data_IF_959884043696
#
_entry.id   IF_959884043696
#
_cell.length_a   1.000
_cell.length_b   1.000
_cell.length_c   1.000
_cell.angle_alpha   90.00
_cell.angle_beta   90.00
_cell.angle_gamma   90.00
#
_symmetry.space_group_name_H-M   'P 1'
#
loop_
_entity.id
_entity.type
_entity.pdbx_description
1 polymer ?
#
# COMPACT_ATOMS: atom_id res chain seq x y z
N UNK A 1 19.20 32.90 38.31
CA UNK A 1 19.05 33.33 37.36
C UNK A 1 19.19 31.90 36.36
N UNK A 2 18.35 31.91 35.06
CA UNK A 2 17.95 30.71 34.48
C UNK A 2 19.56 30.20 33.26
N UNK A 3 20.10 29.45 33.50
CA UNK A 3 20.82 28.16 32.51
C UNK A 3 20.74 27.40 32.09
N UNK A 4 19.67 26.76 32.55
CA UNK A 4 18.74 25.32 31.99
C UNK A 4 18.16 25.52 30.65
N UNK A 5 17.51 26.82 30.68
CA UNK A 5 16.63 27.03 29.06
C UNK A 5 17.50 27.42 27.75
N UNK A 6 18.55 27.71 28.10
CA UNK A 6 19.32 27.43 26.50
C UNK A 6 20.11 26.10 26.00
N UNK A 7 19.92 24.88 26.68
CA UNK A 7 20.64 24.03 26.63
C UNK A 7 19.25 23.44 25.63
N UNK A 8 17.73 23.21 26.28
CA UNK A 8 16.95 22.55 26.00
C UNK A 8 16.30 22.91 24.40
N UNK A 9 16.57 24.09 24.24
CA UNK A 9 16.03 25.13 23.24
C UNK A 9 17.11 24.15 21.70
N UNK A 10 18.44 24.24 22.23
CA UNK A 10 19.53 23.72 21.38
C UNK A 10 19.25 22.50 20.82
N UNK A 11 18.81 21.21 21.84
CA UNK A 11 18.43 19.84 21.54
C UNK A 11 16.85 20.00 20.84
N UNK A 12 16.12 20.46 20.78
CA UNK A 12 14.97 20.64 19.54
C UNK A 12 15.39 21.26 17.99
N UNK A 13 16.32 22.01 18.09
CA UNK A 13 16.77 22.27 16.58
C UNK A 13 17.24 21.21 15.89
N UNK A 14 17.56 20.50 16.49
CA UNK A 14 18.58 18.69 15.94
C UNK A 14 17.01 18.21 15.08
N UNK A 15 16.03 18.30 16.05
CA UNK A 15 14.72 17.94 15.20
C UNK A 15 13.71 18.54 14.30
N UNK A 16 14.49 19.48 13.74
CA UNK A 16 13.68 20.61 12.88
C UNK A 16 14.26 20.71 11.41
N UNK A 17 14.80 19.49 11.03
CA UNK A 17 15.32 19.48 9.53
C UNK A 17 14.66 18.43 9.11
N UNK A 18 13.57 17.56 9.76
CA UNK A 18 13.24 16.69 8.76
C UNK A 18 11.54 17.13 8.22
N UNK A 19 11.75 18.03 7.62
CA UNK A 19 10.62 18.95 7.21
C UNK A 19 10.76 18.44 5.30
N UNK A 20 10.86 17.38 5.12
CA UNK A 20 10.39 16.94 3.63
C UNK A 20 9.98 14.92 3.92
N UNK A 21 8.73 15.07 3.58
CA UNK A 21 8.20 13.74 4.05
C UNK A 21 8.74 12.45 2.57
N UNK A 22 9.62 12.12 3.32
CA UNK A 22 9.93 11.17 2.51
C UNK A 22 9.96 9.69 2.90
N UNK A 23 8.70 9.72 3.80
CA UNK A 23 8.11 8.67 4.32
C UNK A 23 7.20 7.43 3.30
N UNK A 24 6.74 7.89 2.16
CA UNK A 24 6.00 7.77 1.40
C UNK A 24 6.31 7.45 -0.27
N UNK A 25 7.69 7.25 -0.22
CA UNK A 25 8.06 6.65 -1.52
C UNK A 25 8.00 5.34 -1.82
N UNK A 26 7.72 5.13 -2.86
CA UNK A 26 7.54 3.39 -2.93
C UNK A 26 8.15 2.59 -2.66
N UNK A 27 9.60 2.63 -2.30
CA UNK A 27 10.72 1.92 -2.06
C UNK A 27 10.24 1.60 -0.19
N UNK A 28 9.95 2.80 0.28
CA UNK A 28 9.71 2.72 1.87
C UNK A 28 8.25 2.08 2.52
N UNK A 29 7.24 1.84 1.47
CA UNK A 29 6.52 1.53 1.27
C UNK A 29 6.53 -0.19 1.25
N UNK A 30 6.91 -0.31 0.20
CA UNK A 30 7.18 -1.74 -0.12
C UNK A 30 8.19 -2.56 0.98
N UNK A 31 9.03 -1.85 1.69
CA UNK A 31 10.05 -2.19 3.07
C UNK A 31 8.77 -2.47 4.13
N UNK A 32 7.87 -1.57 4.30
CA UNK A 32 6.32 -1.80 5.35
C UNK A 32 5.54 -3.08 5.02
N UNK A 33 5.35 -3.33 3.88
CA UNK A 33 4.69 -4.33 3.31
C UNK A 33 5.73 -5.63 3.46
N UNK A 34 6.71 -5.58 3.29
CA UNK A 34 7.25 -6.60 3.40
C UNK A 34 8.12 -7.27 4.67
N UNK A 35 8.18 -6.06 5.60
CA UNK A 35 8.26 -6.03 6.99
C UNK A 35 7.34 -7.12 7.85
N UNK A 36 5.81 -6.62 7.28
CA UNK A 36 4.37 -7.52 7.51
C UNK A 36 4.46 -8.67 6.93
N UNK A 37 5.19 -9.15 6.22
CA UNK A 37 4.88 -10.93 5.51
C UNK A 37 4.15 -10.46 3.96
N UNK A 38 4.18 -9.02 4.00
CA UNK A 38 3.60 -8.90 2.37
C UNK A 38 4.81 -9.10 1.06
N UNK A 39 4.31 -10.04 0.39
CA UNK A 39 4.80 -9.83 -0.98
C UNK A 39 4.41 -8.94 -2.07
N UNK A 40 5.06 -8.45 -2.48
CA UNK A 40 4.81 -6.89 -3.58
C UNK A 40 5.82 -7.85 -5.06
N UNK A 41 4.87 -7.99 -6.03
CA UNK A 41 4.55 -8.16 -7.40
C UNK A 41 4.58 -7.36 -8.32
N UNK A 42 5.06 -6.96 -9.60
CA UNK A 42 4.53 -6.29 -10.72
C UNK A 42 4.58 -7.47 -12.27
N UNK A 43 4.03 -6.98 -12.82
CA UNK A 43 3.90 -7.54 -14.26
C UNK A 43 3.47 -6.90 -15.25
N UNK A 44 4.43 -6.46 -16.06
CA UNK A 44 4.56 -5.93 -17.42
C UNK A 44 3.76 -5.79 -18.46
N UNK A 45 2.93 -7.19 -18.51
CA UNK A 45 1.95 -7.18 -19.84
C UNK A 45 1.01 -6.28 -20.32
N UNK A 46 0.37 -6.72 -21.24
CA UNK A 46 -0.49 -5.75 -21.99
C UNK A 46 -1.51 -4.95 -21.56
N UNK A 47 -1.85 -5.89 -19.87
CA UNK A 47 -2.48 -5.28 -19.28
C UNK A 47 -1.76 -4.97 -17.51
N UNK A 48 -0.93 -4.00 -17.51
CA UNK A 48 0.23 -4.36 -15.76
C UNK A 48 -0.53 -4.16 -14.77
N UNK A 49 -0.12 -4.98 -14.35
CA UNK A 49 -0.68 -5.30 -12.87
C UNK A 49 0.66 -5.09 -11.90
N UNK A 50 -0.05 -4.46 -10.51
CA UNK A 50 0.52 -4.88 -9.09
C UNK A 50 -0.39 -5.46 -7.83
N UNK A 51 0.43 -6.49 -7.34
CA UNK A 51 -0.15 -7.49 -6.42
C UNK A 51 0.64 -7.41 -5.30
N UNK A 52 0.10 -7.16 -4.24
CA UNK A 52 0.50 -7.10 -2.75
C UNK A 52 -0.42 -8.39 -2.26
N UNK A 53 0.12 -9.27 -1.52
CA UNK A 53 -0.09 -10.63 -0.69
C UNK A 53 0.44 -10.70 0.43
N UNK A 54 -0.28 -10.69 1.69
CA UNK A 54 -0.50 -11.45 3.05
C UNK A 54 -0.01 -12.86 2.39
N UNK A 55 0.73 -13.52 3.33
CA UNK A 55 0.67 -15.08 3.01
C UNK A 55 1.17 -15.33 4.59
N UNK A 56 0.12 -16.70 4.80
CA UNK A 56 0.17 -17.26 5.74
C UNK A 56 0.97 -18.60 5.61
N UNK A 57 1.68 -19.78 6.30
CA UNK A 57 1.92 -20.90 6.10
C UNK A 57 1.94 -21.49 4.45
N UNK A 58 2.57 -20.43 3.88
CA UNK A 58 2.95 -20.90 2.36
C UNK A 58 1.26 -20.61 1.57
N UNK A 59 0.32 -20.36 1.79
CA UNK A 59 -1.05 -19.82 1.47
C UNK A 59 -1.10 -18.24 1.26
N UNK A 60 -1.17 -17.61 0.64
CA UNK A 60 -2.38 -16.22 0.61
C UNK A 60 -3.74 -16.05 1.17
N UNK A 61 -3.16 -15.31 2.21
CA UNK A 61 -4.91 -15.01 2.91
C UNK A 61 -5.81 -13.50 2.49
N UNK A 62 -4.78 -12.64 2.14
CA UNK A 62 -5.46 -11.61 1.98
C UNK A 62 -4.48 -10.89 0.71
N UNK A 63 -5.09 -9.57 -0.81
CA UNK A 63 -4.43 -9.49 -1.43
C UNK A 63 -5.26 -8.28 -2.00
N UNK A 64 -3.98 -7.07 -2.73
CA UNK A 64 -4.16 -6.09 -3.22
C UNK A 64 -4.04 -6.13 -4.40
N UNK A 65 -4.93 -5.87 -5.53
CA UNK A 65 -4.75 -6.25 -7.28
C UNK A 65 -4.95 -4.87 -7.70
N UNK A 66 -4.40 -4.10 -8.29
CA UNK A 66 -4.41 -2.94 -9.26
C UNK A 66 -3.96 -3.48 -10.52
N UNK A 67 -5.10 -3.13 -11.19
CA UNK A 67 -5.05 -2.68 -12.62
C UNK A 67 -4.38 -1.58 -13.43
N UNK A 68 -3.66 -1.52 -14.14
CA UNK A 68 -3.44 -0.20 -14.90
C UNK A 68 -3.75 -0.47 -15.95
N UNK A 69 -3.93 0.95 -17.16
CA UNK A 69 -4.75 1.09 -18.05
C UNK A 69 -4.24 2.57 -18.39
N UNK A 70 -3.61 2.54 -19.63
CA UNK A 70 -3.15 4.05 -20.20
C UNK A 70 -2.08 5.20 -19.16
N UNK A 71 -1.40 4.15 -18.56
CA UNK A 71 -1.16 4.75 -17.55
C UNK A 71 -1.59 5.44 -15.93
N UNK A 72 -2.72 5.07 -16.11
CA UNK A 72 -3.55 5.40 -14.83
C UNK A 72 -3.90 3.89 -14.30
N UNK A 73 -3.87 4.62 -12.87
CA UNK A 73 -4.32 2.77 -11.82
C UNK A 73 -6.18 3.21 -12.58
N UNK A 74 -6.66 2.00 -13.07
CA UNK A 74 -7.99 1.34 -13.69
C UNK A 74 -8.84 1.24 -12.09
N UNK A 75 -8.44 0.19 -11.49
CA UNK A 75 -8.86 -0.33 -10.56
C UNK A 75 -7.89 -0.91 -9.75
N UNK A 76 -8.18 -0.75 -8.25
CA UNK A 76 -8.13 -1.58 -7.04
C UNK A 76 -8.77 -2.92 -6.28
N UNK A 77 -8.97 -4.09 -6.44
CA UNK A 77 -9.67 -4.81 -5.85
C UNK A 77 -8.80 -5.31 -4.62
N UNK A 78 -9.55 -5.61 -3.31
CA UNK A 78 -9.03 -6.59 -2.34
C UNK A 78 -9.66 -7.77 -2.09
N UNK A 79 -8.78 -9.15 -1.92
CA UNK A 79 -9.48 -10.11 -2.00
C UNK A 79 -9.18 -10.65 -0.33
N UNK A 80 -9.94 -10.75 0.55
CA UNK A 80 -9.59 -11.38 2.10
C UNK A 80 -10.25 -12.82 1.50
N UNK A 81 -9.32 -14.14 2.11
CA UNK A 81 -9.81 -15.31 2.53
C UNK A 81 -10.70 -15.32 3.52
N UNK A 82 -11.17 -16.25 4.16
CA UNK A 82 -11.72 -16.49 5.06
C UNK A 82 -10.87 -17.21 5.84
N UNK A 83 -10.31 -17.32 7.44
CA UNK A 83 -9.63 -17.86 7.96
C UNK A 83 -9.85 -19.09 8.46
N UNK A 84 -10.42 -19.64 8.37
CA UNK A 84 -11.79 -20.87 8.25
C UNK A 84 -11.62 -21.11 6.69
N UNK A 85 -11.46 -21.84 6.45
CA UNK A 85 -11.70 -22.63 4.69
C UNK A 85 -13.51 -22.99 4.31
N UNK A 86 -14.21 -23.28 5.36
CA UNK A 86 -15.06 -23.97 5.24
C UNK A 86 -16.08 -23.19 5.23
N UNK A 87 -15.56 -21.45 5.56
CA UNK A 87 -16.71 -20.64 6.20
C UNK A 87 -16.83 -19.72 4.52
N UNK A 88 -17.25 -19.89 3.73
CA UNK A 88 -16.97 -18.95 2.12
C UNK A 88 -17.69 -17.96 2.38
N UNK A 89 -18.59 -17.65 3.23
CA UNK A 89 -19.37 -16.35 3.55
C UNK A 89 -18.47 -15.14 4.65
N UNK A 90 -17.69 -15.30 5.10
CA UNK A 90 -16.39 -14.73 5.72
C UNK A 90 -15.54 -14.43 4.24
N UNK A 91 -15.49 -14.69 3.21
CA UNK A 91 -14.68 -13.93 2.08
C UNK A 91 -14.90 -12.80 1.66
N UNK A 92 -14.21 -11.72 1.53
CA UNK A 92 -14.51 -10.31 0.68
C UNK A 92 -13.73 -10.68 -0.04
N UNK A 93 -14.58 -9.99 -1.28
CA UNK A 93 -13.75 -9.97 -2.29
C UNK A 93 -14.74 -8.91 -3.28
N UNK A 94 -13.90 -7.43 -3.20
CA UNK A 94 -15.02 -6.84 -4.39
C UNK A 94 -13.39 -5.44 -4.73
N UNK A 95 -14.17 -4.37 -5.51
CA UNK A 95 -12.85 -3.11 -5.84
C UNK A 95 -13.19 -2.24 -4.64
N UNK A 96 -12.12 -1.64 -4.18
CA UNK A 96 -11.71 -0.85 -3.26
C UNK A 96 -11.42 0.36 -3.98
N UNK A 97 -11.02 0.87 -5.18
CA UNK A 97 -11.01 2.24 -5.90
C UNK A 97 -11.32 1.80 -7.19
N UNK A 98 -12.21 2.23 -8.08
CA UNK A 98 -11.80 2.54 -9.31
C UNK A 98 -12.12 3.97 -10.37
N UNK A 99 -11.14 3.98 -11.39
CA UNK A 99 -11.27 5.53 -11.97
C UNK A 99 -12.31 5.91 -12.44
N UNK A 100 -12.88 7.31 -12.57
CA UNK A 100 -14.32 7.53 -12.70
C UNK A 100 -14.72 7.51 -14.36
N UNK A 101 -13.91 6.93 -15.25
CA UNK A 101 -13.52 6.43 -16.15
C UNK A 101 -13.95 4.64 -16.25
N UNK A 102 -14.14 4.30 -15.26
CA UNK A 102 -13.51 2.57 -14.92
C UNK A 102 -14.71 2.29 -14.91
N UNK A 103 -15.49 1.23 -15.44
CA UNK A 103 -16.72 0.04 -15.50
C UNK A 103 -16.78 -0.42 -13.78
N UNK A 104 -15.71 -0.19 -13.34
CA UNK A 104 -15.84 -0.68 -12.04
C UNK A 104 -16.67 -0.27 -10.58
N UNK A 105 -17.38 -1.22 -10.09
CA UNK A 105 -18.28 -0.89 -9.00
C UNK A 105 -17.23 -1.07 -7.49
N UNK A 106 -17.21 0.10 -6.61
CA UNK A 106 -16.48 -0.18 -5.48
C UNK A 106 -17.07 -0.62 -4.43
N UNK A 107 -17.14 -1.80 -4.05
CA UNK A 107 -17.41 -2.37 -2.73
C UNK A 107 -17.57 -1.79 -1.20
N UNK A 108 -18.21 -0.58 -0.75
CA UNK A 108 -18.24 -0.10 0.44
C UNK A 108 -17.38 -1.14 1.68
N UNK A 109 -18.22 -2.40 1.80
CA UNK A 109 -17.66 -3.25 3.10
C UNK A 109 -16.42 -3.67 2.56
N UNK A 110 -15.42 -4.10 1.26
CA UNK A 110 -14.75 -4.38 1.02
C UNK A 110 -13.34 -3.51 1.59
N UNK A 111 -14.10 -1.98 0.98
CA UNK A 111 -13.18 -0.68 0.82
C UNK A 111 -12.77 -0.88 2.44
N UNK A 112 -13.93 -0.69 3.38
CA UNK A 112 -13.41 -0.91 4.84
C UNK A 112 -13.20 -1.26 5.50
N UNK A 113 -12.97 -2.70 5.03
CA UNK A 113 -12.15 -3.99 5.54
C UNK A 113 -10.61 -3.77 5.21
N UNK A 114 -10.52 -3.05 3.73
CA UNK A 114 -9.35 -2.53 3.04
C UNK A 114 -8.68 -1.53 3.89
N UNK A 115 -9.12 -0.48 3.97
CA UNK A 115 -8.85 0.49 4.83
C UNK A 115 -8.57 0.82 6.24
N UNK A 116 -9.18 -0.51 6.66
CA UNK A 116 -8.32 -1.25 8.31
C UNK A 116 -6.74 -1.89 8.07
N UNK A 117 -6.77 -2.50 7.23
CA UNK A 117 -5.88 -3.27 6.72
C UNK A 117 -4.47 -1.78 6.37
N UNK A 118 -4.64 -1.34 5.35
CA UNK A 118 -3.80 -0.03 5.19
C UNK A 118 -3.34 0.86 6.25
N UNK A 119 -4.60 1.28 6.94
CA UNK A 119 -3.87 2.19 7.93
C UNK A 119 -3.27 1.68 9.18
N UNK A 120 -3.03 0.35 8.96
CA UNK A 120 -1.64 -0.47 9.79
C UNK A 120 -0.17 -0.31 8.96
N UNK A 121 -0.45 0.06 7.94
CA UNK A 121 0.76 0.57 7.54
C UNK A 121 1.30 2.15 7.59
N UNK A 122 0.06 2.99 7.90
CA UNK A 122 -0.26 4.40 7.92
C UNK A 122 -0.66 5.32 6.60
N UNK A 123 -1.16 4.12 5.86
CA UNK A 123 -1.29 4.32 4.43
C UNK A 123 -3.10 4.50 4.29
N UNK A 124 -3.78 5.53 2.79
CA UNK A 124 -4.98 5.55 2.47
C UNK A 124 -5.10 4.96 1.37
N UNK A 125 -6.33 5.07 1.00
CA UNK A 125 -6.66 4.32 -0.77
C UNK A 125 -5.68 4.72 -1.76
N UNK A 126 -5.58 6.48 -1.44
CA UNK A 126 -5.09 7.24 -2.45
C UNK A 126 -3.57 6.79 -2.42
N UNK A 127 -2.60 7.01 -1.11
CA UNK A 127 -1.67 6.53 -0.69
C UNK A 127 -1.41 4.83 -1.39
N UNK A 128 -2.05 4.12 -1.76
CA UNK A 128 -1.91 2.71 -2.51
C UNK A 128 -1.89 2.76 -3.85
N UNK A 129 -2.68 3.71 -4.81
CA UNK A 129 -2.86 4.48 -5.92
C UNK A 129 -1.37 4.89 -6.21
N UNK A 130 -1.10 6.47 -5.74
CA UNK A 130 0.49 6.63 -5.80
C UNK A 130 1.22 5.70 -5.83
N UNK A 131 1.34 4.92 -4.84
CA UNK A 131 2.38 3.57 -4.27
C UNK A 131 2.37 2.95 -5.60
N UNK A 132 1.44 2.30 -6.69
CA UNK A 132 1.09 1.70 -7.53
C UNK A 132 1.40 2.38 -8.67
N UNK A 133 1.04 3.52 -8.65
CA UNK A 133 1.53 4.41 -10.02
C UNK A 133 3.43 4.59 -10.06
N UNK A 134 3.58 4.78 -9.02
CA UNK A 134 5.01 4.74 -8.92
C UNK A 134 5.88 3.60 -9.61
N UNK A 135 5.66 2.67 -8.82
CA UNK A 135 6.24 0.66 -9.53
C UNK A 135 5.62 0.40 -10.76
N UNK A 136 4.49 1.57 -11.74
CA UNK A 136 4.57 1.08 -12.91
C UNK A 136 5.28 2.25 -13.78
N UNK A 137 5.17 3.29 -13.67
CA UNK A 137 6.23 4.17 -13.79
C UNK A 137 7.58 4.03 -13.92
N UNK A 138 8.34 2.92 -12.99
CA UNK A 138 9.74 2.58 -12.68
C UNK A 138 9.72 1.04 -13.52
N UNK A 139 8.55 0.20 -13.87
CA UNK A 139 8.75 -0.74 -14.37
C UNK A 139 9.02 -1.73 -13.64
N UNK A 140 8.47 -2.04 -11.97
CA UNK A 140 8.88 -2.54 -11.28
C UNK A 140 10.31 -2.59 -10.64
N UNK A 141 11.14 -2.06 -11.06
CA UNK A 141 12.58 -1.69 -10.98
C UNK A 141 12.53 -1.17 -9.05
N UNK A 142 11.86 -0.60 -8.40
CA UNK A 142 11.18 0.00 -7.50
C UNK A 142 11.33 -1.32 -6.37
N UNK A 143 11.08 -2.11 -6.47
CA UNK A 143 10.95 -3.88 -5.90
C UNK A 143 12.37 -4.26 -5.84
N UNK A 144 13.09 -4.11 -6.49
CA UNK A 144 14.80 -4.96 -6.48
C UNK A 144 15.34 -4.07 -6.07
N UNK A 145 15.53 -2.63 -5.99
CA UNK A 145 16.56 -1.49 -5.81
C UNK A 145 16.77 -1.95 -3.71
N UNK A 146 17.31 -2.78 -3.48
CA UNK A 146 17.83 -2.50 -1.78
C UNK A 146 18.97 -1.51 -2.14
N UNK A 147 18.65 -0.07 -1.30
CA UNK A 147 19.83 1.07 -1.26
C UNK A 147 20.33 0.21 -0.38
#
# INVERSE_FOLDING_TARGET
MKKIGKLLLMLLLCFGFVGCSNNKSASNITEKFKEKNYNVSYNSGDAPTVTISESKNGKDVSQFIAYIKDKKVESIAYIKLPDNSQNYDDMLIGFIYADKESDSEVNEDTKKAATAILKTFNLTIDDLVDYVLEINETDGKILTDKK
#
